data_IF_400348192063
#
_entry.id   IF_400348192063
#
_cell.length_a   1.000
_cell.length_b   1.000
_cell.length_c   1.000
_cell.angle_alpha   90.00
_cell.angle_beta   90.00
_cell.angle_gamma   90.00
#
_symmetry.space_group_name_H-M   'P 1'
#
loop_
_entity.id
_entity.type
_entity.pdbx_description
1 polymer ?
#
# COMPACT_ATOMS: atom_id res chain seq x y z
N UNK A 1 45.31 -26.04 -14.40
CA UNK A 1 44.76 -26.68 -13.32
C UNK A 1 44.44 -25.81 -12.34
N UNK A 2 43.95 -24.46 -13.11
CA UNK A 2 43.11 -23.41 -12.17
C UNK A 2 41.78 -22.78 -12.61
N UNK A 3 41.27 -23.30 -13.65
CA UNK A 3 40.03 -23.01 -14.32
C UNK A 3 38.70 -24.11 -14.06
N UNK A 4 38.82 -24.58 -12.81
CA UNK A 4 37.75 -25.57 -12.05
C UNK A 4 37.43 -24.58 -11.05
N UNK A 5 38.02 -23.69 -10.45
CA UNK A 5 37.94 -23.10 -9.33
C UNK A 5 37.03 -21.87 -9.26
N UNK A 6 36.60 -21.59 -10.47
CA UNK A 6 36.11 -20.15 -10.70
C UNK A 6 34.24 -20.40 -10.66
N UNK A 7 34.27 -21.20 -10.81
CA UNK A 7 32.61 -21.90 -11.28
C UNK A 7 31.98 -22.26 -9.37
N UNK A 8 32.58 -21.81 -8.69
CA UNK A 8 31.69 -21.73 -7.18
C UNK A 8 31.30 -20.56 -6.44
N UNK A 9 31.84 -19.82 -7.22
CA UNK A 9 31.07 -18.22 -6.38
C UNK A 9 30.32 -17.25 -8.07
N UNK A 10 29.16 -18.24 -7.98
CA UNK A 10 28.49 -17.89 -8.91
C UNK A 10 26.98 -18.02 -8.89
N UNK A 11 26.80 -18.45 -8.08
CA UNK A 11 24.88 -18.48 -7.30
C UNK A 11 24.30 -17.28 -7.46
N UNK A 12 24.01 -16.29 -8.39
CA UNK A 12 23.07 -15.66 -8.40
C UNK A 12 21.88 -16.44 -7.49
N UNK A 13 21.03 -15.50 -6.42
CA UNK A 13 20.15 -16.21 -5.59
C UNK A 13 19.09 -16.51 -6.55
N UNK A 14 19.04 -17.55 -6.55
CA UNK A 14 17.66 -18.27 -7.47
C UNK A 14 16.61 -17.37 -7.23
N UNK A 15 16.04 -16.82 -8.29
CA UNK A 15 15.20 -15.79 -8.98
C UNK A 15 13.84 -16.58 -7.98
N UNK A 16 13.95 -15.74 -6.71
CA UNK A 16 12.51 -16.57 -5.99
C UNK A 16 11.25 -16.08 -6.92
N UNK A 17 10.33 -17.30 -6.98
CA UNK A 17 9.48 -17.21 -7.71
C UNK A 17 8.49 -16.61 -6.96
N UNK A 18 8.37 -15.38 -6.97
CA UNK A 18 7.71 -14.28 -6.85
C UNK A 18 5.93 -14.83 -6.83
N UNK A 19 5.93 -14.84 -8.22
CA UNK A 19 4.81 -15.83 -7.80
C UNK A 19 3.98 -17.31 -7.03
N UNK A 20 5.11 -18.01 -6.86
CA UNK A 20 4.90 -19.05 -5.66
C UNK A 20 4.65 -18.55 -4.65
N UNK A 21 5.32 -17.88 -3.91
CA UNK A 21 4.94 -16.75 -2.74
C UNK A 21 3.76 -16.91 -2.54
N UNK A 22 3.18 -15.95 -3.65
CA UNK A 22 1.35 -15.38 -3.21
C UNK A 22 0.85 -16.41 -4.15
N UNK A 23 0.98 -17.64 -4.36
CA UNK A 23 0.18 -18.88 -4.54
C UNK A 23 0.11 -20.15 -3.64
N UNK A 24 1.17 -19.94 -2.81
CA UNK A 24 1.43 -20.58 -2.01
C UNK A 24 0.39 -19.84 -0.50
N UNK A 25 0.68 -18.86 0.11
CA UNK A 25 0.21 -17.94 0.51
C UNK A 25 -1.77 -18.27 0.18
N UNK A 26 -2.19 -18.06 -1.25
CA UNK A 26 -3.45 -18.24 -1.39
C UNK A 26 -3.79 -19.36 -1.08
N UNK A 27 -3.23 -20.51 -1.13
CA UNK A 27 -3.48 -21.85 -1.37
C UNK A 27 -3.55 -22.02 0.25
N UNK A 28 -2.77 -21.63 1.40
CA UNK A 28 -2.82 -22.22 2.92
C UNK A 28 -4.04 -21.47 3.50
N UNK A 29 -4.44 -20.49 2.97
CA UNK A 29 -6.21 -19.77 3.23
C UNK A 29 -7.06 -19.84 2.47
N UNK A 30 -6.90 -21.35 1.39
CA UNK A 30 -7.85 -21.55 0.71
C UNK A 30 -8.38 -20.22 -0.54
N UNK A 31 -7.99 -19.07 -1.05
CA UNK A 31 -8.69 -18.41 -1.48
C UNK A 31 -8.15 -18.69 -3.41
N UNK A 32 -9.51 -17.66 -3.94
CA UNK A 32 -8.97 -17.76 -5.09
C UNK A 32 -7.78 -17.25 -5.82
N UNK A 33 -7.37 -17.93 -6.71
CA UNK A 33 -5.40 -17.56 -7.02
C UNK A 33 -5.57 -17.78 -9.08
N UNK A 34 -5.46 -16.30 -9.15
CA UNK A 34 -5.67 -16.29 -10.66
C UNK A 34 -4.32 -15.69 -11.79
N UNK A 35 -3.86 -15.93 -12.80
CA UNK A 35 -3.08 -15.23 -13.45
C UNK A 35 -3.43 -14.12 -14.39
N UNK A 36 -2.99 -13.26 -14.17
CA UNK A 36 -3.39 -11.89 -15.54
C UNK A 36 -2.25 -11.78 -16.57
N UNK A 37 -2.97 -12.03 -17.65
CA UNK A 37 -2.18 -11.81 -18.68
C UNK A 37 -1.89 -10.39 -19.03
N UNK A 38 -0.98 -9.80 -19.22
CA UNK A 38 -0.44 -8.65 -19.42
C UNK A 38 1.23 -8.36 -20.55
N UNK A 39 0.63 -6.94 -21.50
CA UNK A 39 1.86 -7.21 -22.17
C UNK A 39 3.06 -6.30 -21.43
N UNK A 40 3.38 -6.20 -20.63
CA UNK A 40 4.06 -5.83 -19.57
C UNK A 40 5.21 -6.88 -18.91
N UNK A 41 4.34 -8.27 -18.81
CA UNK A 41 5.25 -9.32 -18.44
C UNK A 41 4.28 -10.04 -16.89
N UNK A 42 2.69 -9.85 -17.00
CA UNK A 42 2.05 -10.43 -16.57
C UNK A 42 2.00 -10.55 -14.92
N UNK A 43 0.77 -10.78 -14.31
CA UNK A 43 0.61 -10.31 -12.95
C UNK A 43 0.18 -11.63 -12.04
N UNK A 44 -0.47 -11.26 -11.08
CA UNK A 44 -1.54 -12.69 -10.23
C UNK A 44 -2.42 -11.59 -9.65
N UNK A 45 -3.49 -12.27 -9.08
CA UNK A 45 -4.64 -11.78 -8.50
C UNK A 45 -5.10 -12.65 -7.48
N UNK A 46 -5.35 -12.59 -6.19
CA UNK A 46 -5.92 -13.34 -4.96
C UNK A 46 -7.22 -12.51 -4.77
N UNK A 47 -8.06 -13.53 -5.03
CA UNK A 47 -9.48 -12.58 -4.55
C UNK A 47 -9.94 -13.60 -2.69
N UNK A 48 -10.65 -12.83 -2.39
CA UNK A 48 -11.22 -12.59 -0.98
C UNK A 48 -12.33 -13.23 -1.18
N UNK A 49 -13.34 -14.21 -0.01
CA UNK A 49 -14.65 -14.25 0.13
C UNK A 49 -14.67 -13.09 1.09
N UNK A 50 -13.78 -12.33 1.76
CA UNK A 50 -14.77 -11.19 2.15
C UNK A 50 -14.21 -9.70 1.15
N UNK A 51 -14.50 -10.41 0.17
CA UNK A 51 -14.64 -8.89 -0.91
C UNK A 51 -13.77 -8.15 -0.79
N UNK A 52 -12.22 -8.30 -0.86
CA UNK A 52 -11.29 -7.51 -0.48
C UNK A 52 -10.51 -8.30 -1.67
N UNK A 53 -9.27 -8.15 -2.41
CA UNK A 53 -8.91 -8.70 -3.34
C UNK A 53 -7.18 -7.95 -3.12
N UNK A 54 -6.06 -8.41 -3.74
CA UNK A 54 -4.73 -8.47 -3.42
C UNK A 54 -4.31 -8.70 -5.25
N UNK A 55 -3.70 -7.98 -5.84
CA UNK A 55 -2.81 -7.47 -7.47
C UNK A 55 -1.36 -7.57 -6.64
N UNK A 56 -0.75 -8.90 -7.78
CA UNK A 56 1.10 -8.56 -7.86
C UNK A 56 1.02 -8.15 -9.07
N UNK A 57 1.47 -7.13 -9.51
CA UNK A 57 2.31 -6.99 -10.74
C UNK A 57 3.16 -6.03 -11.05
N UNK A 58 3.80 -5.13 -12.22
CA UNK A 58 4.07 -4.20 -12.64
C UNK A 58 3.42 -2.90 -11.66
N UNK A 59 4.94 -2.60 -11.40
CA UNK A 59 4.36 -1.16 -10.30
C UNK A 59 3.55 -0.01 -11.22
N UNK A 60 2.75 0.98 -10.59
CA UNK A 60 2.22 1.59 -11.47
C UNK A 60 2.54 3.17 -10.37
N UNK A 61 3.36 2.85 -9.81
CA UNK A 61 3.97 3.98 -9.36
C UNK A 61 5.66 4.25 -9.11
N UNK A 62 6.26 5.40 -9.79
CA UNK A 62 7.27 5.81 -9.90
C UNK A 62 8.16 5.66 -8.64
N UNK A 63 7.50 5.66 -7.26
CA UNK A 63 8.41 5.30 -5.55
C UNK A 63 8.16 4.10 -5.67
N UNK A 64 7.24 3.57 -6.24
CA UNK A 64 7.60 1.84 -6.16
C UNK A 64 8.53 0.89 -7.45
N UNK A 65 9.51 0.47 -6.74
CA UNK A 65 10.44 0.15 -7.75
C UNK A 65 9.88 -1.62 -8.09
N UNK A 66 10.17 -1.83 -9.30
CA UNK A 66 10.21 -3.54 -9.32
C UNK A 66 8.50 -3.57 -9.55
N UNK A 67 8.05 -4.21 -8.53
CA UNK A 67 6.54 -5.36 -8.65
C UNK A 67 5.83 -4.33 -7.43
N UNK A 68 4.77 -4.60 -7.58
CA UNK A 68 4.05 -3.79 -6.69
C UNK A 68 2.70 -4.81 -6.11
N UNK A 69 2.88 -4.97 -4.39
CA UNK A 69 1.08 -5.47 -4.13
C UNK A 69 0.30 -4.67 -3.82
N UNK A 70 -0.88 -4.50 -4.75
CA UNK A 70 -2.04 -3.56 -4.34
C UNK A 70 -3.16 -4.66 -3.49
N UNK A 71 -3.30 -4.22 -2.76
CA UNK A 71 -4.73 -4.56 -2.37
C UNK A 71 -5.93 -3.54 -2.15
N UNK A 72 -6.84 -4.22 -2.69
CA UNK A 72 -8.56 -3.33 -2.50
C UNK A 72 -9.59 -3.61 -2.28
N UNK A 73 -10.21 -2.75 -1.65
CA UNK A 73 -11.53 -3.39 -0.96
C UNK A 73 -12.68 -2.23 -1.28
N UNK A 74 -14.00 -2.59 -1.55
CA UNK A 74 -15.15 -1.79 -1.69
C UNK A 74 -15.62 -1.28 -0.05
N UNK A 75 -15.62 -0.63 0.68
CA UNK A 75 -15.83 -0.29 1.60
C UNK A 75 -17.23 0.29 2.18
N UNK A 76 -17.94 0.77 1.02
CA UNK A 76 -19.43 1.30 0.74
C UNK A 76 -19.13 2.95 1.91
N UNK A 77 -18.05 3.68 1.74
CA UNK A 77 -17.94 4.63 2.24
C UNK A 77 -18.40 5.66 1.27
N UNK A 78 -19.11 6.64 2.09
CA UNK A 78 -19.55 7.92 0.67
C UNK A 78 -18.47 8.67 0.07
N UNK A 79 -18.98 8.25 -1.43
CA UNK A 79 -17.66 8.62 -2.97
C UNK A 79 -17.06 10.12 -2.30
N UNK A 80 -17.36 10.74 -1.59
CA UNK A 80 -16.73 12.53 -1.72
C UNK A 80 -15.69 12.21 -0.27
N UNK A 81 -15.79 10.93 0.62
CA UNK A 81 -14.76 10.77 1.64
C UNK A 81 -13.41 10.60 1.52
N UNK A 82 -12.06 11.17 1.33
CA UNK A 82 -10.81 10.83 0.93
C UNK A 82 -10.10 10.98 1.83
N UNK A 83 -9.13 10.14 1.90
CA UNK A 83 -7.99 10.09 3.29
C UNK A 83 -6.96 9.41 2.71
N UNK A 84 -6.09 9.67 2.80
CA UNK A 84 -4.31 9.04 2.08
C UNK A 84 -3.54 8.87 4.00
N UNK A 85 -3.00 7.68 4.16
CA UNK A 85 -2.00 7.71 4.82
C UNK A 85 -0.73 6.98 4.36
N UNK A 86 0.13 7.60 4.29
CA UNK A 86 1.61 7.41 3.75
C UNK A 86 2.57 7.07 4.47
N UNK A 87 3.38 6.50 4.45
CA UNK A 87 4.96 6.81 5.30
C UNK A 87 5.55 7.63 5.14
N UNK A 88 6.31 8.66 5.93
CA UNK A 88 7.25 9.85 6.03
C UNK A 88 7.90 9.98 4.70
N UNK A 89 8.65 8.47 4.65
CA UNK A 89 9.75 8.53 3.64
C UNK A 89 9.14 9.22 2.03
N UNK A 90 7.45 8.02 1.96
CA UNK A 90 7.24 8.59 0.64
C UNK A 90 6.40 9.62 0.14
N UNK A 91 5.91 10.45 1.56
CA UNK A 91 5.31 11.81 1.47
C UNK A 91 6.85 12.71 1.57
N UNK A 92 7.76 12.66 1.64
CA UNK A 92 9.26 13.41 1.65
C UNK A 92 9.64 13.29 0.40
N UNK A 93 9.80 12.08 -0.34
CA UNK A 93 9.50 11.77 -1.83
C UNK A 93 8.87 12.41 -2.82
N UNK A 94 7.55 12.22 -2.45
CA UNK A 94 6.44 13.00 -3.56
C UNK A 94 6.76 14.63 -3.14
N UNK A 95 6.92 14.92 -1.92
CA UNK A 95 7.23 16.18 -1.71
C UNK A 95 8.27 16.92 -2.31
N UNK A 96 9.35 16.40 -2.00
CA UNK A 96 10.89 16.71 -3.09
C UNK A 96 10.22 16.50 -4.45
N UNK A 97 9.52 15.66 -5.26
CA UNK A 97 9.31 15.48 -6.58
C UNK A 97 8.10 16.50 -6.73
N UNK A 98 7.50 16.81 -6.25
CA UNK A 98 6.33 17.89 -6.42
C UNK A 98 7.38 19.34 -6.39
N UNK A 99 8.57 19.40 -5.70
CA UNK A 99 9.27 20.65 -5.35
C UNK A 99 10.24 20.65 -6.69
N UNK A 100 10.92 19.39 -6.96
CA UNK A 100 11.76 19.88 -8.65
C UNK A 100 10.77 19.82 -9.70
N UNK A 101 9.44 19.33 -10.18
CA UNK A 101 8.92 19.90 -10.81
C UNK A 101 7.92 20.93 -11.45
N UNK A 102 8.02 21.48 -9.82
CA UNK A 102 7.34 23.00 -9.90
C UNK A 102 8.77 23.46 -9.90
N UNK A 103 9.52 23.62 -9.45
CA UNK A 103 10.76 24.53 -9.88
C UNK A 103 11.64 24.77 -11.00
N UNK A 104 10.78 23.21 -11.53
CA UNK A 104 11.90 23.31 -13.48
C UNK A 104 10.31 23.56 -14.34
N UNK A 105 9.21 23.85 -13.77
CA UNK A 105 8.47 24.34 -14.89
C UNK A 105 8.00 25.92 -14.42
N UNK A 106 8.48 26.76 -14.71
CA UNK A 106 7.71 28.37 -14.78
C UNK A 106 6.53 27.73 -15.13
N UNK A 107 5.91 27.11 -15.20
CA UNK A 107 4.58 27.09 -15.74
C UNK A 107 2.80 26.94 -14.65
N UNK A 108 2.21 27.58 -14.81
CA UNK A 108 0.90 27.87 -14.08
C UNK A 108 -0.20 26.63 -14.96
N UNK A 109 0.28 25.85 -14.64
CA UNK A 109 -0.98 24.53 -14.92
C UNK A 109 -0.77 23.25 -14.27
N UNK A 110 -1.44 22.78 -13.14
CA UNK A 110 -1.98 21.76 -12.58
C UNK A 110 -1.71 20.48 -13.64
N UNK A 111 -0.32 20.31 -13.13
CA UNK A 111 -0.40 18.76 -14.31
C UNK A 111 -1.26 17.88 -14.11
N UNK A 112 -1.87 17.10 -14.60
CA UNK A 112 -2.85 16.23 -14.36
C UNK A 112 -2.09 14.60 -14.84
N UNK A 113 -0.54 14.75 -14.90
CA UNK A 113 0.40 13.71 -14.94
C UNK A 113 0.84 13.63 -13.27
N UNK A 114 0.40 14.23 -12.84
CA UNK A 114 0.61 13.98 -10.70
C UNK A 114 -0.03 13.10 -10.74
N UNK A 115 0.88 11.50 -9.97
CA UNK A 115 0.07 10.86 -9.60
C UNK A 115 -1.00 11.25 -8.16
N UNK A 116 -2.12 10.39 -8.42
CA UNK A 116 -3.00 10.86 -7.58
C UNK A 116 -2.88 11.36 -5.43
N UNK A 117 -1.56 10.95 -5.25
CA UNK A 117 -1.12 11.15 -3.87
C UNK A 117 -0.60 12.35 -3.99
N UNK A 118 0.36 12.91 -4.75
CA UNK A 118 0.72 14.16 -5.00
C UNK A 118 -0.52 15.37 -4.66
N UNK A 119 -1.76 15.02 -5.74
CA UNK A 119 -2.54 15.67 -5.24
C UNK A 119 -3.11 15.93 -4.06
N UNK A 120 -3.28 14.76 -3.31
CA UNK A 120 -4.08 14.82 -2.29
C UNK A 120 -3.42 15.69 -1.12
N UNK A 121 -1.81 15.51 -1.18
CA UNK A 121 -1.29 16.04 -0.15
C UNK A 121 -1.33 17.46 -0.01
N UNK A 122 -1.34 18.39 -1.28
CA UNK A 122 -1.16 19.30 -1.55
C UNK A 122 -3.18 19.83 -1.03
N UNK A 123 -3.92 18.85 -1.76
CA UNK A 123 -5.45 19.64 -1.45
C UNK A 123 -6.09 18.63 -0.37
N UNK A 124 -5.94 18.02 1.01
CA UNK A 124 -6.37 17.79 1.84
C UNK A 124 -5.43 18.28 3.44
N UNK A 125 -6.13 18.48 4.10
CA UNK A 125 -5.75 18.47 5.13
C UNK A 125 -4.85 18.05 6.45
N UNK A 126 -4.09 17.93 6.73
CA UNK A 126 -3.07 17.28 7.85
C UNK A 126 -3.88 16.99 8.69
N UNK A 127 -4.68 15.58 9.06
CA UNK A 127 -4.94 15.37 10.20
C UNK A 127 -3.89 14.90 11.35
N UNK A 128 -3.84 15.42 12.23
CA UNK A 128 -2.88 14.59 13.88
C UNK A 128 -3.19 13.12 14.34
N UNK A 129 -2.19 12.83 14.24
CA UNK A 129 -2.27 11.52 14.50
C UNK A 129 -1.50 11.22 16.14
N UNK A 130 -2.10 12.03 16.99
CA UNK A 130 -2.08 12.45 18.35
C UNK A 130 -2.34 11.31 18.87
N UNK A 131 -3.47 10.63 18.38
CA UNK A 131 -3.93 9.48 19.21
C UNK A 131 -2.53 8.29 19.42
N UNK A 132 -1.58 8.37 18.71
CA UNK A 132 -0.43 7.37 18.67
C UNK A 132 0.84 8.05 18.62
N UNK A 133 1.70 8.27 19.07
CA UNK A 133 2.94 8.70 18.81
C UNK A 133 3.96 7.47 17.93
N UNK A 134 4.09 6.55 18.01
CA UNK A 134 4.37 5.07 17.07
C UNK A 134 4.04 6.53 15.27
N UNK A 135 2.23 6.18 15.34
CA UNK A 135 1.81 6.16 14.09
C UNK A 135 2.50 7.75 13.89
N UNK A 136 2.58 8.95 14.72
CA UNK A 136 3.06 9.79 14.12
C UNK A 136 4.17 9.96 13.93
N UNK A 137 5.02 9.31 14.14
CA UNK A 137 6.18 9.37 13.85
C UNK A 137 6.82 8.82 12.46
N UNK A 138 6.04 7.85 11.96
CA UNK A 138 6.02 6.88 11.12
C UNK A 138 5.39 7.60 9.60
N UNK A 139 3.92 7.68 10.05
CA UNK A 139 3.17 8.05 9.67
C UNK A 139 2.63 10.08 8.71
N UNK A 140 2.05 10.24 7.75
CA UNK A 140 1.53 11.35 7.44
C UNK A 140 -0.17 11.16 7.44
N UNK A 141 -1.59 11.67 7.82
CA UNK A 141 -2.77 10.94 7.30
C UNK A 141 -2.86 12.44 6.95
N UNK A 142 -3.65 12.36 5.76
CA UNK A 142 -5.08 14.17 5.00
C UNK A 142 -5.61 13.10 4.84
N UNK A 143 -7.00 14.19 5.30
CA UNK A 143 -8.35 13.76 4.90
C UNK A 143 -9.53 15.09 5.17
N UNK A 144 -9.90 14.65 4.15
CA UNK A 144 -11.26 15.82 3.62
C UNK A 144 -12.53 15.76 4.60
N UNK A 145 -12.36 14.19 5.46
CA UNK A 145 -13.43 14.25 6.52
C UNK A 145 -13.17 13.81 8.02
N UNK A 146 -12.27 14.82 8.89
CA UNK A 146 -11.68 14.38 10.27
C UNK A 146 -12.78 13.63 10.74
N UNK A 147 -13.72 13.88 11.08
CA UNK A 147 -14.87 12.90 11.67
C UNK A 147 -14.91 11.05 11.17
N UNK A 148 -14.95 11.23 10.21
CA UNK A 148 -14.53 9.87 9.57
C UNK A 148 -13.51 9.06 9.87
N UNK A 149 -12.21 10.05 9.45
CA UNK A 149 -11.04 9.66 9.77
C UNK A 149 -10.71 9.30 11.18
N UNK A 150 -11.37 9.82 12.17
CA UNK A 150 -11.06 9.63 13.65
C UNK A 150 -12.08 8.42 13.87
N UNK A 151 -13.20 7.70 13.27
CA UNK A 151 -13.82 6.62 14.00
C UNK A 151 -13.02 5.94 13.22
N UNK A 152 -12.72 5.86 11.85
CA UNK A 152 -11.97 4.77 11.30
C UNK A 152 -10.62 4.26 12.20
N UNK A 153 -9.86 5.34 12.86
CA UNK A 153 -8.83 5.38 13.29
C UNK A 153 -9.17 4.87 14.69
N UNK A 154 -10.15 3.98 15.36
CA UNK A 154 -10.84 3.67 16.44
C UNK A 154 -9.60 3.33 17.09
N UNK A 155 -9.51 2.84 18.65
CA UNK A 155 -8.19 2.18 19.85
C UNK A 155 -8.12 0.82 18.83
N UNK A 156 -8.83 0.55 18.30
CA UNK A 156 -8.56 -1.30 17.96
C UNK A 156 -7.61 -1.21 16.51
N UNK A 157 -8.06 -0.73 15.55
CA UNK A 157 -7.27 0.03 14.64
C UNK A 157 -6.04 0.52 15.20
N UNK A 158 -5.85 1.66 15.61
CA UNK A 158 -4.66 1.91 16.05
C UNK A 158 -3.64 1.18 16.78
N UNK A 159 -4.16 -0.03 17.51
CA UNK A 159 -3.27 -0.95 18.22
C UNK A 159 -2.84 -2.10 17.15
N UNK A 160 -3.39 -2.23 16.15
CA UNK A 160 -3.30 -3.10 14.88
C UNK A 160 -2.22 -2.37 14.05
N UNK A 161 -2.91 -1.18 13.60
CA UNK A 161 -1.09 -0.10 12.85
C UNK A 161 -0.22 -0.34 13.75
N UNK A 162 -0.29 -0.18 15.48
CA UNK A 162 0.65 -0.19 16.01
C UNK A 162 1.77 -1.18 16.14
N UNK A 163 1.11 -2.41 16.15
CA UNK A 163 1.55 -4.03 15.97
C UNK A 163 2.61 -3.81 14.76
N UNK A 164 1.76 -3.72 13.84
CA UNK A 164 2.31 -3.64 12.37
C UNK A 164 3.24 -2.57 12.16
N UNK A 165 3.37 -1.52 12.87
CA UNK A 165 4.48 -1.04 12.96
C UNK A 165 5.69 -1.31 13.47
N UNK A 166 5.52 -2.20 14.33
CA UNK A 166 6.35 -2.26 15.44
C UNK A 166 7.45 -3.66 15.07
N UNK A 167 6.44 -4.66 14.51
CA UNK A 167 6.87 -6.09 14.33
C UNK A 167 7.58 -6.38 12.93
N UNK A 168 7.07 -5.67 11.87
CA UNK A 168 7.30 -5.97 10.58
C UNK A 168 7.19 -4.91 9.70
N UNK A 169 6.74 -3.47 9.59
CA UNK A 169 6.95 -2.68 9.17
C UNK A 169 7.71 -1.84 9.15
N UNK A 170 8.99 -2.71 8.59
CA UNK A 170 10.95 -1.93 8.54
C UNK A 170 10.63 -0.53 8.05
N UNK A 171 11.30 0.29 8.51
CA UNK A 171 11.75 1.43 8.42
C UNK A 171 11.74 2.30 6.81
N UNK A 172 11.98 0.90 5.76
CA UNK A 172 12.09 1.42 4.50
C UNK A 172 10.65 0.90 3.27
N UNK A 173 9.65 0.41 4.42
CA UNK A 173 8.51 -0.11 3.52
C UNK A 173 7.47 1.10 3.14
N UNK A 174 7.69 1.23 2.17
CA UNK A 174 6.80 2.40 1.47
C UNK A 174 5.45 1.90 1.78
N UNK A 175 4.29 2.89 2.43
CA UNK A 175 2.94 1.91 2.06
C UNK A 175 2.31 3.69 1.61
N UNK A 176 1.50 3.73 0.62
CA UNK A 176 0.07 4.05 0.92
C UNK A 176 -0.78 3.77 0.80
N UNK A 177 -1.63 3.95 1.98
CA UNK A 177 -3.23 3.76 1.88
C UNK A 177 -4.35 4.55 1.87
N UNK A 178 -5.00 4.14 0.57
CA UNK A 178 -5.95 5.17 0.25
C UNK A 178 -7.32 4.86 0.49
N UNK A 179 -8.39 5.54 0.74
CA UNK A 179 -9.90 5.58 0.85
C UNK A 179 -10.38 7.00 -0.28
N UNK A 180 -11.10 6.60 -1.10
CA UNK A 180 -11.17 7.78 -2.65
C UNK A 180 -12.11 6.84 -3.43
N UNK A 181 -13.68 7.40 -3.26
CA UNK A 181 -14.65 6.78 -3.87
C UNK A 181 -15.61 5.62 -3.40
N UNK A 182 -15.41 5.66 -1.66
CA UNK A 182 -15.72 4.36 -1.50
C UNK A 182 -14.69 3.56 -1.78
N UNK A 183 -13.53 3.62 -2.11
CA UNK A 183 -12.59 2.30 -2.50
C UNK A 183 -11.48 2.06 -1.25
N UNK A 184 -11.19 1.42 -0.31
CA UNK A 184 -10.18 1.16 0.21
C UNK A 184 -8.98 0.41 -0.58
N UNK A 185 -7.71 1.29 -0.60
CA UNK A 185 -6.56 0.55 -1.55
C UNK A 185 -5.10 0.54 -0.20
N UNK A 186 -4.06 -0.38 -0.71
CA UNK A 186 -2.92 -0.39 0.31
C UNK A 186 -2.41 -0.84 -0.58
N UNK A 187 -0.95 -0.04 -0.94
CA UNK A 187 -0.01 0.08 -1.70
C UNK A 187 1.49 -0.62 -1.34
N UNK A 188 2.26 -1.20 -1.37
CA UNK A 188 3.22 -1.76 -1.13
C UNK A 188 4.10 -2.52 -2.11
N UNK A 189 5.55 -1.72 -2.12
CA UNK A 189 6.76 -2.74 -2.77
C UNK A 189 6.61 -4.27 -2.73
N UNK A 190 6.17 -5.11 -3.84
CA UNK A 190 6.25 -6.38 -3.96
C UNK A 190 6.91 -7.24 -4.38
N UNK A 191 8.28 -6.84 -3.67
CA UNK A 191 9.71 -7.44 -4.38
C UNK A 191 10.70 -7.25 -3.32
N UNK A 192 11.11 -8.34 -2.61
CA UNK A 192 10.70 -9.78 -2.42
C UNK A 192 9.48 -9.91 -2.17
N UNK A 193 8.73 -10.72 -2.08
CA UNK A 193 7.77 -11.16 -1.47
C UNK A 193 7.70 -12.25 -0.79
N UNK A 194 7.29 -12.78 0.47
CA UNK A 194 7.29 -13.27 1.37
C UNK A 194 5.89 -13.84 1.76
N UNK A 195 5.18 -15.07 2.08
CA UNK A 195 4.12 -15.70 2.25
C UNK A 195 3.47 -15.00 3.75
N UNK A 196 4.86 -14.65 4.84
CA UNK A 196 4.71 -14.62 6.11
C UNK A 196 4.49 -13.29 6.18
N UNK A 197 4.85 -12.38 5.21
CA UNK A 197 4.65 -11.06 5.07
C UNK A 197 3.47 -10.75 4.54
N UNK A 198 2.62 -11.70 3.16
CA UNK A 198 1.56 -11.64 2.68
C UNK A 198 0.44 -12.10 3.92
N UNK A 199 0.67 -12.76 4.67
CA UNK A 199 -0.16 -13.50 6.29
C UNK A 199 -0.61 -12.00 6.23
N UNK A 200 0.64 -11.25 6.98
CA UNK A 200 0.59 -9.98 8.20
C UNK A 200 -0.13 -8.99 7.57
N UNK A 201 -0.30 -8.17 6.28
CA UNK A 201 -0.40 -7.29 5.55
C UNK A 201 -1.79 -7.98 5.29
N UNK A 202 -2.32 -9.03 4.69
CA UNK A 202 -3.61 -9.60 4.65
C UNK A 202 -4.22 -9.10 5.37
N UNK A 203 -3.89 -9.52 6.89
CA UNK A 203 -4.53 -9.32 8.31
C UNK A 203 -4.92 -8.18 8.17
N UNK A 204 -3.85 -7.22 8.44
CA UNK A 204 -4.24 -5.90 8.89
C UNK A 204 -5.19 -5.20 7.67
N UNK A 205 -4.80 -5.60 6.20
CA UNK A 205 -5.80 -5.07 5.67
C UNK A 205 -7.23 -5.48 5.51
N UNK A 206 -7.72 -6.54 5.63
CA UNK A 206 -8.77 -7.02 6.44
C UNK A 206 -9.44 -6.51 7.75
N UNK A 207 -8.88 -6.09 8.50
CA UNK A 207 -9.27 -5.57 9.69
C UNK A 207 -9.63 -3.91 9.15
N UNK A 208 -8.94 -3.56 8.57
CA UNK A 208 -9.18 -2.00 8.17
C UNK A 208 -10.24 -2.15 7.23
N UNK A 209 -10.35 -3.16 6.13
CA UNK A 209 -11.62 -3.04 5.10
C UNK A 209 -12.90 -3.41 6.29
N UNK A 210 -12.66 -4.18 7.14
CA UNK A 210 -13.75 -4.45 7.87
C UNK A 210 -14.05 -3.43 8.52
N UNK A 211 -13.55 -2.38 9.11
CA UNK A 211 -13.63 -1.14 10.18
C UNK A 211 -14.28 -0.31 9.13
N UNK A 212 -13.75 -0.07 8.22
CA UNK A 212 -13.78 1.00 7.17
C UNK A 212 -15.80 0.90 6.61
N UNK A 213 -16.12 -0.78 6.59
CA UNK A 213 -17.65 -0.82 6.29
C UNK A 213 -18.56 -0.96 7.24
N UNK A 214 -17.65 -1.16 8.77
CA UNK A 214 -18.19 -1.01 9.73
C UNK A 214 -18.73 0.83 9.93
N UNK A 215 -17.70 1.90 9.78
CA UNK A 215 -18.50 3.40 9.57
C UNK A 215 -19.29 4.03 8.58
N UNK A 216 -19.06 3.08 7.41
CA UNK A 216 -20.04 3.38 6.33
C UNK A 216 -21.58 2.93 6.53
N UNK A 217 -21.49 1.40 7.56
CA UNK A 217 -22.84 1.37 8.32
C UNK A 217 -23.62 1.96 8.76
N UNK A 218 -22.86 2.41 10.10
CA UNK A 218 -23.07 3.53 10.97
C UNK A 218 -23.58 4.96 10.55
N UNK A 219 -23.09 5.49 9.27
CA UNK A 219 -23.60 6.87 8.46
C UNK A 219 -24.48 6.54 7.44
N UNK A 220 -25.30 5.38 7.47
CA UNK A 220 -26.47 5.18 6.55
C UNK A 220 -27.68 5.36 7.95
#
# INVERSE_FOLDING_TARGET
>A
MFDSIKRLIGSSPAKQDEGLALATWAKSQSLVFKRVKDKSGGGYVVETDKGWRVEWGASQRPYIAGKELRFRCDTGLPGDVQMIMVSKVVAQTLESDVFSRFTNAMQTQIDNTLPDEMRWLAMHPKVSLSVSPLLAKRFVLFCNAEAVAQNCLNPDTVRELESAASNWWADGLLLVLTLNRGMLTMRMPGQPIESAQLQMVGKLFAHLADRMRLVASEMR
#
